data_IF_710808370855
#
_entry.id   IF_710808370855
#
_cell.length_a   1.000
_cell.length_b   1.000
_cell.length_c   1.000
_cell.angle_alpha   90.00
_cell.angle_beta   90.00
_cell.angle_gamma   90.00
#
_symmetry.space_group_name_H-M   'P 1'
#
loop_
_entity.id
_entity.type
_entity.pdbx_description
1 polymer ?
#
# COMPACT_ATOMS: atom_id res chain seq x y z
N UNK A 1 -8.95 15.40 -25.34
CA UNK A 1 -8.43 14.03 -25.26
C UNK A 1 -7.62 13.52 -23.90
N UNK A 2 -8.28 13.48 -22.62
CA UNK A 2 -7.48 14.18 -21.31
C UNK A 2 -7.09 12.19 -21.30
N UNK A 3 -5.71 12.17 -20.95
CA UNK A 3 -5.22 10.61 -20.68
C UNK A 3 -5.68 10.10 -19.72
N UNK A 4 -6.41 8.92 -19.58
CA UNK A 4 -6.98 8.23 -19.14
C UNK A 4 -6.51 7.81 -18.14
N UNK A 5 -4.68 7.72 -17.82
CA UNK A 5 -4.22 7.71 -16.21
C UNK A 5 -3.84 8.97 -16.09
N UNK A 6 -4.58 10.24 -15.76
CA UNK A 6 -4.73 11.33 -15.16
C UNK A 6 -5.37 11.29 -14.27
N UNK A 7 -6.73 10.35 -14.16
CA UNK A 7 -7.44 10.16 -13.34
C UNK A 7 -7.09 9.22 -12.49
N UNK A 8 -6.06 8.56 -12.96
CA UNK A 8 -5.54 7.00 -12.04
C UNK A 8 -4.32 7.07 -10.77
N UNK A 9 -3.58 7.51 -11.57
CA UNK A 9 -2.48 8.61 -10.64
C UNK A 9 -2.09 10.04 -9.96
N UNK A 10 -2.99 11.05 -10.22
CA UNK A 10 -3.12 12.19 -9.79
C UNK A 10 -2.80 12.51 -8.18
N UNK A 11 -3.25 11.94 -7.37
CA UNK A 11 -3.48 11.98 -6.23
C UNK A 11 -2.75 11.27 -5.01
N UNK A 12 -1.87 9.86 -5.53
CA UNK A 12 -1.23 9.31 -4.53
C UNK A 12 -0.01 9.82 -3.83
N UNK A 13 0.13 9.82 -2.38
CA UNK A 13 1.06 10.44 -1.94
C UNK A 13 2.93 9.88 -2.21
N UNK A 14 3.52 10.60 -2.87
CA UNK A 14 5.07 10.22 -2.48
C UNK A 14 5.03 9.83 -0.89
N UNK A 15 5.66 8.47 -1.21
CA UNK A 15 6.39 8.64 0.13
C UNK A 15 7.53 9.36 0.96
N UNK A 16 7.50 10.90 0.68
CA UNK A 16 8.37 11.78 1.26
C UNK A 16 8.11 12.16 2.57
N UNK A 17 8.14 12.34 3.62
CA UNK A 17 7.75 12.64 4.92
C UNK A 17 8.08 13.83 5.29
N UNK A 18 7.14 14.74 4.42
CA UNK A 18 7.58 16.37 4.42
C UNK A 18 6.71 16.63 5.85
N UNK A 19 7.16 16.92 7.13
CA UNK A 19 6.95 17.55 8.36
C UNK A 19 6.71 19.14 7.36
N UNK A 20 5.55 19.67 7.70
CA UNK A 20 4.85 20.95 7.74
C UNK A 20 3.42 21.22 7.19
N UNK A 21 2.80 21.54 8.58
CA UNK A 21 2.41 22.65 9.03
C UNK A 21 1.09 23.18 8.41
N UNK A 22 0.30 22.95 9.27
CA UNK A 22 -1.60 23.54 9.57
C UNK A 22 -1.35 24.56 8.85
N UNK A 23 -2.33 25.12 7.83
CA UNK A 23 -3.36 26.31 8.08
C UNK A 23 -4.37 26.14 7.60
N UNK A 24 -5.49 26.14 8.75
CA UNK A 24 -6.87 26.37 9.02
C UNK A 24 -7.08 27.28 9.67
N UNK A 25 -7.98 28.06 9.58
CA UNK A 25 -8.72 29.44 9.82
C UNK A 25 -9.53 28.91 11.20
N UNK A 26 -9.38 30.35 12.11
CA UNK A 26 -9.57 30.42 13.59
C UNK A 26 -10.99 30.35 14.06
N UNK A 27 -10.97 29.42 15.69
CA UNK A 27 -12.04 30.65 15.84
C UNK A 27 -11.33 31.85 17.21
N UNK A 28 -12.38 31.93 17.72
CA UNK A 28 -12.07 32.96 18.71
C UNK A 28 -12.20 32.60 20.10
N UNK A 29 -11.02 32.22 20.64
CA UNK A 29 -10.55 32.40 22.34
C UNK A 29 -9.20 32.98 22.52
N UNK A 30 -9.00 34.06 22.82
CA UNK A 30 -7.77 34.35 23.25
C UNK A 30 -7.84 35.88 24.44
N UNK A 31 -8.42 35.42 25.53
CA UNK A 31 -7.86 35.78 26.84
C UNK A 31 -7.83 34.98 27.86
N UNK A 32 -7.22 33.95 27.81
CA UNK A 32 -7.36 32.94 29.22
C UNK A 32 -5.42 32.81 29.30
N UNK A 33 -4.17 33.16 28.40
CA UNK A 33 -3.50 32.25 28.12
C UNK A 33 -2.45 33.69 28.21
N UNK A 34 -2.69 34.82 28.48
CA UNK A 34 -1.59 36.17 28.55
C UNK A 34 -1.13 35.98 30.38
N UNK A 35 -2.18 35.50 31.02
CA UNK A 35 -1.73 35.69 32.73
C UNK A 35 -0.50 34.84 33.47
N UNK A 36 -0.48 33.71 33.08
CA UNK A 36 0.56 32.37 33.49
C UNK A 36 1.49 32.50 32.91
N UNK A 37 2.15 33.47 31.84
CA UNK A 37 3.68 33.30 31.66
C UNK A 37 4.43 34.23 32.25
N UNK A 38 3.21 35.57 33.09
CA UNK A 38 4.58 36.62 33.85
C UNK A 38 4.63 36.01 35.13
N UNK A 39 4.00 34.83 35.48
CA UNK A 39 5.32 34.66 36.77
C UNK A 39 6.13 33.41 36.88
N UNK A 40 6.80 32.79 35.67
CA UNK A 40 7.54 32.55 35.44
C UNK A 40 9.01 33.10 35.28
N UNK A 41 9.25 34.05 34.57
CA UNK A 41 10.14 35.13 34.97
C UNK A 41 10.84 35.92 35.88
N UNK A 42 10.78 35.60 37.12
CA UNK A 42 10.70 36.05 38.63
C UNK A 42 12.30 35.08 39.02
N UNK A 43 12.47 34.08 38.62
CA UNK A 43 13.38 33.21 39.30
C UNK A 43 14.92 32.75 38.50
N UNK A 44 15.64 34.05 38.23
CA UNK A 44 17.08 33.23 37.49
C UNK A 44 17.66 34.78 38.17
N UNK A 45 18.25 34.60 39.72
CA UNK A 45 19.48 35.00 39.47
C UNK A 45 20.65 34.29 40.73
N UNK A 46 21.29 33.76 40.04
CA UNK A 46 22.79 33.83 41.41
C UNK A 46 23.76 33.35 40.06
N UNK A 47 25.13 33.27 39.83
CA UNK A 47 26.34 33.21 39.17
C UNK A 47 27.17 32.55 40.38
N UNK A 48 28.39 32.22 40.31
CA UNK A 48 29.52 32.32 38.85
C UNK A 48 30.43 31.55 38.59
N UNK A 49 31.10 31.26 37.72
CA UNK A 49 32.61 30.72 37.65
C UNK A 49 32.93 29.50 37.13
N UNK A 50 34.35 29.09 36.37
CA UNK A 50 35.55 29.59 36.05
C UNK A 50 36.08 29.02 34.52
N UNK A 51 36.90 29.95 34.34
CA UNK A 51 37.70 29.76 33.26
C UNK A 51 38.71 28.47 33.17
N UNK A 52 39.49 28.17 31.93
CA UNK A 52 40.87 27.84 31.87
C UNK A 52 41.04 27.54 30.50
N UNK A 53 42.32 28.57 29.92
CA UNK A 53 42.58 28.57 28.52
C UNK A 53 44.01 27.21 28.43
N UNK A 54 44.47 27.58 27.00
CA UNK A 54 45.60 27.02 26.37
C UNK A 54 45.38 26.01 24.71
N UNK A 55 45.65 26.95 23.36
CA UNK A 55 47.16 26.74 23.05
C UNK A 55 48.09 25.54 22.80
N UNK A 56 48.25 25.84 21.58
CA UNK A 56 49.43 25.11 20.96
C UNK A 56 49.61 23.83 20.08
N UNK A 57 50.56 23.05 19.15
CA UNK A 57 50.78 23.39 18.23
C UNK A 57 51.39 22.08 17.46
N UNK A 58 51.88 22.98 15.99
CA UNK A 58 52.48 22.19 14.97
C UNK A 58 53.08 20.86 15.28
N UNK A 59 53.31 19.78 14.26
CA UNK A 59 54.65 19.44 13.68
C UNK A 59 54.12 18.25 12.37
N UNK A 60 55.02 18.20 11.20
CA UNK A 60 55.54 17.93 10.48
C UNK A 60 55.99 16.22 10.15
N UNK A 61 55.91 15.64 9.16
CA UNK A 61 56.96 15.31 8.67
C UNK A 61 56.85 14.54 7.22
N UNK A 62 57.27 14.70 6.19
CA UNK A 62 57.66 14.39 5.11
C UNK A 62 57.59 12.93 4.51
N UNK A 63 57.29 12.26 3.39
CA UNK A 63 58.24 12.16 1.96
C UNK A 63 57.87 11.05 1.02
N UNK A 64 58.21 10.85 0.23
CA UNK A 64 57.21 10.75 -1.03
C UNK A 64 58.12 9.50 -1.66
N UNK A 65 57.28 8.96 -2.76
CA UNK A 65 57.65 8.29 -4.21
C UNK A 65 57.06 8.78 -5.14
N UNK A 66 58.03 7.94 -6.35
CA UNK A 66 58.73 8.31 -7.59
C UNK A 66 57.66 8.05 -8.96
N UNK A 67 57.03 8.94 -9.86
CA UNK A 67 57.01 8.83 -10.78
C UNK A 67 57.30 7.65 -11.47
N UNK A 68 56.59 7.77 -12.95
CA UNK A 68 57.02 7.40 -14.75
C UNK A 68 56.89 5.86 -14.53
N UNK A 69 56.55 5.67 -15.57
CA UNK A 69 55.67 6.14 -17.01
C UNK A 69 56.03 4.77 -18.35
N UNK A 70 55.45 4.32 -18.74
CA UNK A 70 55.34 3.83 -20.36
C UNK A 70 54.24 3.13 -20.84
N UNK A 71 54.16 3.82 -22.00
CA UNK A 71 53.42 3.50 -23.13
C UNK A 71 53.07 2.52 -23.90
N UNK A 72 52.55 1.56 -24.21
CA UNK A 72 53.37 1.02 -26.03
C UNK A 72 51.92 0.65 -26.26
N UNK A 73 51.41 1.20 -27.88
CA UNK A 73 49.97 1.71 -28.47
C UNK A 73 50.88 0.21 -29.21
N UNK A 74 49.58 -0.51 -30.29
CA UNK A 74 50.42 -1.35 -31.49
C UNK A 74 49.64 -2.75 -31.48
N UNK A 75 48.28 -2.89 -31.26
CA UNK A 75 48.01 -3.92 -32.38
C UNK A 75 46.34 -4.15 -32.54
N UNK A 76 46.05 -4.60 -34.07
CA UNK A 76 44.96 -4.29 -34.26
C UNK A 76 43.96 -5.53 -34.48
N UNK A 77 42.84 -5.76 -33.57
CA UNK A 77 42.11 -6.76 -33.29
C UNK A 77 40.96 -6.62 -34.05
N UNK A 78 39.94 -7.24 -34.47
CA UNK A 78 39.32 -7.54 -35.42
C UNK A 78 38.06 -6.84 -35.18
N UNK A 79 36.99 -6.65 -35.52
CA UNK A 79 35.72 -5.89 -35.80
C UNK A 79 34.82 -6.95 -34.76
N UNK A 80 34.53 -6.55 -33.73
CA UNK A 80 33.56 -7.22 -32.36
C UNK A 80 32.50 -6.98 -33.27
N UNK A 81 31.81 -8.63 -33.47
CA UNK A 81 30.09 -9.18 -33.53
C UNK A 81 29.43 -7.88 -32.64
N UNK A 82 28.34 -6.97 -32.93
CA UNK A 82 27.17 -6.94 -32.31
C UNK A 82 26.83 -7.90 -31.35
N UNK A 83 26.98 -7.84 -30.30
CA UNK A 83 26.57 -8.77 -28.66
C UNK A 83 25.44 -8.55 -28.39
N UNK A 84 24.41 -9.29 -28.34
CA UNK A 84 23.28 -9.69 -28.15
C UNK A 84 22.93 -10.11 -26.90
N UNK A 85 23.93 -10.72 -25.88
CA UNK A 85 23.84 -11.55 -24.73
C UNK A 85 22.86 -10.82 -23.51
N UNK A 86 22.91 -9.56 -23.71
CA UNK A 86 22.09 -8.68 -21.87
C UNK A 86 20.63 -9.46 -22.16
N UNK A 87 19.98 -9.43 -22.91
CA UNK A 87 18.46 -9.68 -23.03
C UNK A 87 18.19 -11.16 -22.69
N UNK A 88 18.74 -12.30 -23.44
CA UNK A 88 18.84 -13.39 -23.16
C UNK A 88 18.72 -13.82 -21.62
N UNK A 89 19.83 -13.31 -20.86
CA UNK A 89 20.53 -13.34 -19.50
C UNK A 89 19.67 -12.74 -18.37
N UNK A 90 18.51 -11.39 -19.14
CA UNK A 90 17.21 -11.10 -18.45
C UNK A 90 16.06 -11.86 -18.53
N UNK A 91 15.91 -12.51 -19.44
CA UNK A 91 14.74 -13.34 -19.34
C UNK A 91 14.77 -14.88 -18.96
N UNK A 92 15.96 -15.42 -18.79
CA UNK A 92 15.93 -16.35 -17.87
C UNK A 92 15.89 -16.17 -15.68
N UNK A 93 16.62 -14.62 -15.66
CA UNK A 93 16.56 -14.57 -14.36
C UNK A 93 14.68 -14.20 -14.24
N UNK A 94 14.22 -13.65 -14.75
CA UNK A 94 12.76 -13.13 -14.55
C UNK A 94 12.24 -14.12 -14.66
N UNK A 95 12.26 -14.99 -15.66
CA UNK A 95 11.34 -16.63 -15.41
C UNK A 95 11.83 -17.29 -13.64
N UNK A 96 13.07 -17.07 -13.77
CA UNK A 96 13.98 -17.99 -12.09
C UNK A 96 13.15 -17.28 -10.96
N UNK A 97 12.97 -16.11 -11.41
CA UNK A 97 12.47 -15.00 -10.13
C UNK A 97 10.59 -15.46 -10.06
N UNK A 98 10.03 -15.32 -11.66
CA UNK A 98 8.78 -15.90 -10.98
C UNK A 98 8.33 -17.10 -10.88
N UNK A 99 8.95 -18.42 -11.07
CA UNK A 99 8.62 -19.04 -10.51
C UNK A 99 8.81 -19.07 -8.76
N UNK A 100 9.99 -18.35 -8.28
CA UNK A 100 10.32 -18.28 -6.71
C UNK A 100 9.19 -17.25 -6.48
N UNK A 101 8.83 -16.78 -7.22
CA UNK A 101 7.35 -16.08 -6.13
C UNK A 101 6.10 -16.63 -6.17
N UNK A 102 6.33 -17.45 -7.08
CA UNK A 102 5.46 -18.66 -6.99
C UNK A 102 5.46 -19.83 -6.37
N UNK A 103 6.46 -19.76 -5.08
CA UNK A 103 6.77 -21.03 -4.68
C UNK A 103 5.80 -20.63 -3.38
N UNK A 104 5.47 -21.78 -2.67
CA UNK A 104 5.15 -22.12 -1.41
C UNK A 104 5.89 -21.51 -0.34
N UNK A 105 7.03 -21.35 -0.53
CA UNK A 105 8.05 -21.41 0.54
C UNK A 105 7.93 -19.80 0.45
N UNK A 106 7.92 -19.32 1.87
CA UNK A 106 7.37 -17.46 1.72
C UNK A 106 9.07 -17.03 1.94
N UNK A 107 9.78 -17.34 2.27
CA UNK A 107 11.29 -16.86 2.73
C UNK A 107 11.82 -16.86 0.84
N UNK A 108 11.37 -17.78 0.20
CA UNK A 108 11.93 -17.57 -1.27
C UNK A 108 10.99 -16.56 -1.88
N UNK A 109 9.80 -16.63 -1.45
CA UNK A 109 8.98 -15.58 -2.01
C UNK A 109 9.30 -14.58 -1.74
N UNK A 110 9.61 -13.90 -0.62
CA UNK A 110 10.25 -12.60 -0.07
C UNK A 110 11.54 -12.01 -0.65
N UNK A 111 12.50 -13.25 -0.63
CA UNK A 111 13.52 -12.68 -1.67
C UNK A 111 13.38 -12.41 -3.05
N UNK A 112 12.42 -13.30 -3.83
CA UNK A 112 12.20 -12.97 -5.11
C UNK A 112 11.56 -11.80 -4.92
N UNK A 113 10.62 -11.43 -4.52
CA UNK A 113 9.97 -10.20 -4.54
C UNK A 113 10.90 -8.34 -4.65
N UNK A 114 11.86 -8.41 -3.53
CA UNK A 114 12.76 -7.85 -3.18
C UNK A 114 13.79 -7.85 -4.55
N UNK A 115 14.03 -9.18 -4.99
CA UNK A 115 15.19 -9.25 -6.48
C UNK A 115 14.20 -8.70 -7.74
N UNK A 116 13.19 -8.43 -7.78
CA UNK A 116 12.54 -8.37 -8.89
C UNK A 116 12.05 -6.74 -8.54
N UNK A 117 11.76 -6.45 -7.56
CA UNK A 117 11.78 -4.79 -7.51
C UNK A 117 13.06 -4.08 -7.79
N UNK A 118 14.24 -5.05 -7.18
CA UNK A 118 16.27 -4.11 -7.48
C UNK A 118 15.58 -4.33 -9.41
N UNK A 119 15.22 -5.52 -9.48
CA UNK A 119 15.65 -5.52 -11.03
C UNK A 119 14.76 -4.12 -12.16
N UNK A 120 13.39 -4.31 -11.25
CA UNK A 120 12.65 -3.32 -11.63
C UNK A 120 13.07 -1.92 -11.94
N UNK A 121 13.47 -1.35 -11.09
CA UNK A 121 14.10 -0.09 -10.37
C UNK A 121 15.49 0.21 -11.14
N UNK A 122 16.47 -0.87 -11.77
CA UNK A 122 17.22 -0.94 -12.37
C UNK A 122 17.51 -0.99 -13.54
N UNK A 123 16.88 -2.20 -13.83
CA UNK A 123 17.18 -2.63 -15.95
C UNK A 123 15.63 -2.38 -16.60
N UNK A 124 14.50 -1.90 -15.58
CA UNK A 124 13.22 -1.80 -16.94
C UNK A 124 13.25 -0.64 -17.51
N UNK A 125 13.28 -0.76 -19.43
CA UNK A 125 13.24 0.30 -19.80
C UNK A 125 11.76 -0.46 -20.98
N UNK A 126 11.45 0.63 -22.08
CA UNK A 126 10.54 0.12 -23.11
C UNK A 126 10.97 -1.00 -23.80
N UNK A 127 12.18 -1.77 -24.12
CA UNK A 127 12.21 -2.77 -25.06
C UNK A 127 12.07 -3.83 -24.10
N UNK A 128 12.24 -3.94 -22.89
CA UNK A 128 11.90 -4.96 -21.79
C UNK A 128 10.92 -4.82 -21.15
N UNK A 129 10.33 -4.09 -20.95
CA UNK A 129 8.82 -3.65 -20.36
C UNK A 129 8.12 -5.09 -20.46
N UNK A 130 7.77 -5.67 -21.49
CA UNK A 130 6.42 -6.72 -21.46
C UNK A 130 7.21 -7.92 -20.51
N UNK A 131 8.41 -7.85 -20.14
CA UNK A 131 9.01 -9.33 -19.74
C UNK A 131 8.62 -8.91 -18.55
N UNK A 132 8.26 -8.01 -17.98
CA UNK A 132 8.53 -7.67 -16.26
C UNK A 132 7.12 -7.58 -16.35
N UNK A 133 5.87 -7.12 -17.37
CA UNK A 133 4.62 -7.48 -17.03
C UNK A 133 4.31 -8.69 -16.80
N UNK A 134 4.90 -9.56 -18.02
CA UNK A 134 4.38 -10.65 -17.95
C UNK A 134 4.89 -11.44 -16.90
N UNK A 135 6.27 -11.10 -16.20
CA UNK A 135 6.86 -12.16 -14.88
C UNK A 135 5.56 -11.37 -13.95
N UNK A 136 5.21 -10.17 -13.32
CA UNK A 136 4.40 -9.60 -12.72
C UNK A 136 3.31 -9.80 -12.80
N UNK A 137 2.03 -10.61 -14.26
CA UNK A 137 1.00 -10.89 -14.67
C UNK A 137 1.15 -12.53 -13.99
N UNK A 138 2.05 -13.46 -13.70
CA UNK A 138 2.12 -14.72 -13.21
C UNK A 138 2.09 -14.57 -12.14
N UNK A 139 2.85 -13.59 -11.58
CA UNK A 139 2.79 -13.42 -10.17
C UNK A 139 1.25 -13.05 -9.40
N UNK A 140 0.95 -12.19 -9.96
CA UNK A 140 -0.30 -11.12 -9.40
C UNK A 140 -1.68 -12.44 -9.99
N UNK A 141 -1.76 -13.48 -10.64
CA UNK A 141 -2.63 -14.48 -11.30
C UNK A 141 -2.58 -15.54 -10.38
N UNK A 142 -1.17 -15.52 -9.66
CA UNK A 142 -1.15 -16.83 -8.57
C UNK A 142 -2.10 -16.97 -6.99
N UNK A 143 -2.19 -18.11 -7.33
CA UNK A 143 -3.40 -18.35 -6.23
C UNK A 143 -2.57 -17.37 -5.42
N UNK A 144 -3.61 -17.21 -3.85
CA UNK A 144 -2.89 -16.94 -2.43
C UNK A 144 -1.78 -15.52 -2.51
N UNK A 145 -2.05 -15.10 -3.58
CA UNK A 145 -0.70 -14.22 -3.84
C UNK A 145 -1.12 -12.70 -2.85
N UNK A 146 -2.48 -12.49 -2.87
CA UNK A 146 -3.45 -11.40 -2.24
C UNK A 146 -2.73 -11.34 -0.84
N UNK A 147 -3.25 -12.79 -0.50
CA UNK A 147 -3.10 -12.86 0.89
C UNK A 147 -1.78 -13.67 1.58
N UNK A 148 -0.40 -13.70 0.79
CA UNK A 148 0.80 -13.24 0.63
C UNK A 148 1.02 -11.95 1.05
N UNK A 149 0.72 -11.35 0.08
CA UNK A 149 0.89 -9.41 -0.16
C UNK A 149 0.19 -9.05 0.78
N UNK A 150 -0.70 -9.41 1.30
CA UNK A 150 -1.40 -8.62 2.38
C UNK A 150 -1.51 -9.27 3.38
N UNK A 151 -0.53 -9.94 4.20
CA UNK A 151 -0.29 -11.34 5.10
C UNK A 151 0.09 -10.36 6.64
N UNK A 152 -0.17 -10.83 7.21
CA UNK A 152 -0.09 -10.11 8.69
C UNK A 152 1.68 -9.34 9.02
N UNK A 153 2.47 -9.80 8.44
CA UNK A 153 3.87 -9.78 8.33
C UNK A 153 3.83 -8.59 8.09
N UNK A 154 4.91 -7.35 8.66
CA UNK A 154 5.21 -5.77 8.38
C UNK A 154 5.99 -6.08 7.25
N UNK A 155 6.98 -7.20 7.45
CA UNK A 155 7.93 -6.94 6.18
C UNK A 155 7.04 -7.79 4.77
N UNK A 156 6.74 -8.36 5.06
CA UNK A 156 6.11 -8.68 3.52
C UNK A 156 5.30 -7.87 3.31
N UNK A 157 4.14 -6.79 3.80
CA UNK A 157 3.72 -5.66 3.44
C UNK A 157 4.50 -4.68 2.61
N UNK A 158 5.66 -4.21 3.65
CA UNK A 158 6.97 -3.45 3.11
C UNK A 158 7.52 -3.92 1.35
N UNK A 159 7.57 -5.29 1.84
CA UNK A 159 8.21 -5.86 0.13
C UNK A 159 7.29 -5.49 -0.90
N UNK A 160 5.79 -6.24 -0.53
CA UNK A 160 4.72 -5.64 -1.37
C UNK A 160 4.53 -4.70 -1.82
N UNK A 161 4.56 -3.62 -1.14
CA UNK A 161 4.66 -2.00 -0.92
C UNK A 161 5.42 -1.55 -1.70
N UNK A 162 6.94 -1.97 -1.50
CA UNK A 162 8.13 -1.09 -2.40
C UNK A 162 8.00 -2.14 -4.03
N UNK A 163 7.21 -3.17 -4.31
CA UNK A 163 7.37 -3.61 -5.61
C UNK A 163 6.02 -3.10 -6.49
N UNK A 164 5.03 -2.56 -5.35
CA UNK A 164 4.06 -1.76 -6.13
C UNK A 164 4.31 -0.26 -6.49
N UNK A 165 4.78 -0.20 -5.79
CA UNK A 165 5.41 1.55 -5.61
C UNK A 165 6.39 1.71 -6.91
N UNK A 166 7.44 0.61 -7.06
CA UNK A 166 8.10 0.83 -8.47
C UNK A 166 7.35 0.29 -9.23
N UNK A 167 6.88 -0.43 -9.47
CA UNK A 167 5.94 -0.80 -11.09
C UNK A 167 4.95 0.71 -11.30
N UNK A 168 4.58 1.36 -9.81
CA UNK A 168 3.55 2.48 -10.03
C UNK A 168 4.69 4.20 -10.76
N UNK A 169 6.09 3.38 -10.35
CA UNK A 169 6.84 4.74 -10.77
C UNK A 169 7.27 4.42 -12.45
N UNK A 170 7.29 3.06 -12.82
CA UNK A 170 7.37 2.99 -14.24
C UNK A 170 6.82 2.40 -15.17
N UNK A 171 5.31 2.52 -14.55
CA UNK A 171 4.20 2.50 -15.34
C UNK A 171 3.93 2.86 -16.87
N UNK A 172 4.63 4.02 -17.06
CA UNK A 172 4.09 4.75 -18.43
C UNK A 172 5.13 4.05 -19.21
N UNK A 173 6.24 3.06 -18.93
CA UNK A 173 7.10 2.27 -19.40
C UNK A 173 6.49 0.79 -20.54
N UNK A 174 5.20 0.24 -19.79
CA UNK A 174 4.71 -0.11 -20.48
C UNK A 174 3.44 0.34 -21.58
N UNK A 175 3.42 -0.91 -22.57
CA UNK A 175 2.57 -0.57 -23.82
C UNK A 175 1.09 -0.45 -22.95
N UNK A 176 -0.22 0.35 -23.68
CA UNK A 176 -1.35 1.25 -23.03
C UNK A 176 -1.93 0.22 -22.55
N UNK A 177 -2.27 -1.19 -22.84
CA UNK A 177 -3.16 -2.57 -22.74
C UNK A 177 -2.46 -2.70 -21.55
N UNK A 178 -1.27 -2.92 -20.91
CA UNK A 178 -0.53 -3.36 -19.89
C UNK A 178 -0.23 -2.59 -18.74
N UNK A 179 -0.23 -1.10 -19.05
CA UNK A 179 -0.35 -0.09 -18.43
C UNK A 179 -2.25 0.13 -17.18
N UNK A 180 -2.86 -0.16 -17.92
CA UNK A 180 -4.21 -0.50 -17.19
C UNK A 180 -4.40 -1.96 -15.83
N UNK A 181 -3.68 -2.47 -16.91
CA UNK A 181 -3.71 -3.87 -15.79
C UNK A 181 -2.70 -3.94 -14.56
N UNK A 182 -1.53 -3.18 -14.75
CA UNK A 182 -0.58 -2.49 -13.58
C UNK A 182 -1.13 -1.94 -12.96
N UNK A 183 -1.90 -0.68 -13.10
CA UNK A 183 -2.16 0.13 -12.47
C UNK A 183 -3.61 -0.76 -11.19
N UNK A 184 -4.39 -1.06 -12.16
CA UNK A 184 -5.29 -2.36 -11.37
C UNK A 184 -4.89 -3.03 -9.94
N UNK A 185 -3.41 -3.18 -10.06
CA UNK A 185 -2.35 -4.01 -9.37
C UNK A 185 -2.19 -3.09 -8.03
N UNK A 186 -1.38 -2.31 -8.88
CA UNK A 186 -0.66 -1.23 -8.02
C UNK A 186 -2.11 -0.88 -7.01
N UNK A 187 -3.43 -0.28 -7.56
CA UNK A 187 -4.87 -0.13 -6.28
C UNK A 187 -5.10 -1.03 -5.59
N UNK A 188 -4.83 -2.17 -6.04
CA UNK A 188 -5.40 -3.24 -5.29
C UNK A 188 -4.84 -3.68 -4.38
N UNK A 189 -2.95 -3.71 -4.60
CA UNK A 189 -2.17 -3.85 -3.77
C UNK A 189 -1.84 -2.99 -2.60
N UNK A 190 -2.12 -1.67 -3.02
CA UNK A 190 -2.06 -0.35 -2.30
C UNK A 190 -2.87 -0.13 -1.11
N UNK A 191 -3.96 -0.14 -1.95
CA UNK A 191 -5.62 -0.14 -1.22
C UNK A 191 -6.10 -0.90 -0.31
N UNK A 192 -6.15 -2.35 -0.01
CA UNK A 192 -6.37 -3.37 0.11
C UNK A 192 -6.09 -3.70 1.71
N UNK A 193 -4.68 -3.40 1.75
CA UNK A 193 -3.74 -3.64 3.33
C UNK A 193 -4.14 -1.99 4.15
N UNK A 194 -4.76 -1.00 3.57
CA UNK A 194 -5.27 0.19 4.18
C UNK A 194 -6.31 -0.30 4.40
N UNK A 195 -7.48 -0.92 3.56
CA UNK A 195 -8.73 -1.68 4.16
C UNK A 195 -9.02 -2.52 4.95
N UNK A 196 -7.68 -3.34 5.52
CA UNK A 196 -7.75 -4.54 6.91
C UNK A 196 -6.61 -4.13 7.86
N UNK A 197 -6.43 -2.89 8.29
CA UNK A 197 -5.98 -2.36 9.34
C UNK A 197 -7.10 -1.87 10.41
N UNK A 198 -6.83 -1.92 11.41
CA UNK A 198 -7.24 -1.11 12.61
C UNK A 198 -7.47 0.27 12.61
N UNK A 199 -6.27 1.27 11.78
CA UNK A 199 -6.04 2.21 12.23
C UNK A 199 -7.52 3.24 10.95
N UNK A 200 -8.31 3.59 12.05
CA UNK A 200 -9.26 4.80 11.19
C UNK A 200 -9.19 5.37 10.58
N UNK A 201 -8.03 6.04 10.53
CA UNK A 201 -7.71 6.85 9.40
C UNK A 201 -6.98 6.59 8.27
N UNK A 202 -6.05 5.31 8.08
CA UNK A 202 -5.96 4.95 7.16
C UNK A 202 -7.21 4.26 6.12
N UNK A 203 -8.07 3.55 6.99
CA UNK A 203 -9.40 2.98 6.28
C UNK A 203 -9.76 4.00 6.03
N UNK A 204 -9.98 5.01 6.36
CA UNK A 204 -11.12 6.37 5.76
C UNK A 204 -10.14 6.51 4.54
N UNK A 205 -8.88 7.03 5.11
CA UNK A 205 -8.19 7.58 3.65
C UNK A 205 -8.18 6.55 2.26
N UNK A 206 -7.99 4.91 2.50
CA UNK A 206 -8.28 4.38 1.15
C UNK A 206 -9.98 3.93 0.80
N UNK A 207 -10.75 4.11 1.96
CA UNK A 207 -11.94 4.34 1.33
C UNK A 207 -12.87 5.12 0.13
N UNK A 208 -11.85 6.27 1.12
CA UNK A 208 -12.35 7.63 0.07
C UNK A 208 -11.43 7.83 -1.31
N UNK A 209 -10.62 6.82 -1.35
CA UNK A 209 -9.45 6.79 -2.73
C UNK A 209 -10.57 6.49 -3.74
N UNK A 210 -10.82 5.08 -3.23
CA UNK A 210 -11.92 3.99 -3.77
C UNK A 210 -13.12 4.68 -4.57
N UNK A 211 -13.23 6.00 -3.77
CA UNK A 211 -14.39 6.52 -4.04
C UNK A 211 -14.28 7.45 -5.28
N UNK A 212 -12.95 7.93 -4.74
CA UNK A 212 -12.66 8.55 -6.05
C UNK A 212 -12.50 8.23 -7.44
N UNK A 213 -11.81 6.74 -7.40
CA UNK A 213 -11.88 6.23 -8.62
C UNK A 213 -13.59 5.25 -9.38
N UNK A 214 -14.04 5.20 -8.32
CA UNK A 214 -15.79 4.83 -8.50
C UNK A 214 -16.46 6.39 -9.04
N UNK A 215 -15.83 7.56 -8.95
CA UNK A 215 -16.63 8.59 -9.30
C UNK A 215 -16.12 8.76 -10.54
N UNK A 216 -15.02 8.55 -10.91
CA UNK A 216 -14.30 8.83 -12.31
C UNK A 216 -14.81 7.67 -12.85
N UNK A 217 -15.75 6.60 -12.61
CA UNK A 217 -16.20 5.67 -13.71
C UNK A 217 -16.95 6.92 -14.81
N UNK A 218 -16.83 6.42 -15.75
CA UNK A 218 -17.55 7.10 -16.97
C UNK A 218 -18.74 5.87 -17.31
N UNK A 219 -19.66 6.29 -18.22
CA UNK A 219 -20.44 5.05 -18.39
C UNK A 219 -20.43 4.19 -19.28
N UNK A 220 -20.53 2.89 -19.71
CA UNK A 220 -20.54 1.60 -20.37
C UNK A 220 -20.55 2.72 -21.96
N UNK A 221 -19.55 2.17 -22.77
CA UNK A 221 -19.78 2.66 -23.82
C UNK A 221 -19.70 1.22 -24.68
N UNK A 222 -19.91 1.10 -25.66
CA UNK A 222 -20.10 0.16 -26.91
C UNK A 222 -18.81 -0.45 -26.86
N UNK A 223 -17.65 0.12 -27.12
CA UNK A 223 -16.56 -0.66 -26.87
C UNK A 223 -15.84 -0.02 -25.56
N UNK A 224 -16.06 -1.70 -24.64
CA UNK A 224 -15.78 -1.68 -23.44
C UNK A 224 -14.87 -1.78 -23.02
N UNK A 225 -13.83 -0.56 -22.85
CA UNK A 225 -12.32 -0.39 -22.86
C UNK A 225 -12.02 -1.02 -22.40
N UNK A 226 -10.23 -1.85 -22.41
CA UNK A 226 -9.81 -2.63 -21.22
C UNK A 226 -9.46 -2.16 -20.14
N UNK A 227 -9.19 -0.93 -20.13
CA UNK A 227 -9.15 -0.04 -19.02
C UNK A 227 -9.77 0.08 -17.75
N UNK A 228 -11.50 0.79 -18.60
CA UNK A 228 -12.36 0.73 -17.80
C UNK A 228 -12.45 -0.31 -17.20
N UNK A 229 -12.56 -1.90 -17.87
CA UNK A 229 -12.95 -3.03 -17.28
C UNK A 229 -11.83 -3.26 -15.89
N UNK A 230 -10.56 -3.30 -16.36
CA UNK A 230 -9.41 -3.83 -15.29
C UNK A 230 -9.61 -2.79 -14.63
N UNK A 231 -10.09 -1.48 -13.79
CA UNK A 231 -10.61 -0.90 -13.15
C UNK A 231 -11.43 -1.16 -12.09
N UNK A 232 -12.67 -1.53 -13.11
CA UNK A 232 -13.99 -2.07 -12.20
C UNK A 232 -13.57 -3.16 -11.40
N UNK A 233 -12.37 -4.34 -11.87
CA UNK A 233 -12.32 -5.35 -11.69
C UNK A 233 -11.71 -5.06 -9.99
N UNK A 234 -10.93 -4.29 -10.42
CA UNK A 234 -10.02 -3.49 -9.01
C UNK A 234 -11.13 -2.83 -7.99
N UNK A 235 -11.90 -2.22 -8.24
CA UNK A 235 -12.87 -1.20 -7.21
C UNK A 235 -13.67 -2.66 -6.88
N UNK A 236 -14.18 -3.62 -7.51
CA UNK A 236 -14.53 -4.97 -6.77
C UNK A 236 -14.24 -5.34 -6.10
N UNK A 237 -12.55 -5.81 -5.97
CA UNK A 237 -11.80 -6.53 -5.21
C UNK A 237 -11.71 -5.44 -4.16
N UNK A 238 -11.89 -4.42 -3.89
CA UNK A 238 -11.52 -3.43 -2.66
C UNK A 238 -12.59 -3.43 -1.87
N UNK A 239 -14.18 -3.22 -2.38
CA UNK A 239 -15.67 -3.50 -1.87
C UNK A 239 -15.26 -4.85 -1.01
N UNK A 240 -15.38 -5.82 -1.84
CA UNK A 240 -14.92 -6.78 -1.19
C UNK A 240 -14.41 -6.97 0.11
N UNK A 241 -12.90 -6.33 0.27
CA UNK A 241 -11.94 -6.05 1.08
C UNK A 241 -12.78 -5.24 2.31
N UNK A 242 -13.24 -4.35 1.99
CA UNK A 242 -13.55 -3.15 2.47
C UNK A 242 -15.41 -3.77 3.53
N UNK A 243 -15.88 -4.38 2.60
CA UNK A 243 -16.97 -5.10 3.25
C UNK A 243 -16.89 -6.11 4.60
N UNK A 244 -15.76 -6.68 4.36
CA UNK A 244 -15.02 -7.87 5.74
C UNK A 244 -15.03 -7.20 6.43
N UNK A 245 -14.77 -5.40 6.62
CA UNK A 245 -14.75 -4.54 8.24
C UNK A 245 -15.79 -4.27 8.67
N UNK A 246 -16.84 -5.04 7.74
CA UNK A 246 -18.23 -4.19 8.31
C UNK A 246 -18.65 -4.47 9.78
N UNK A 247 -18.22 -5.85 10.22
CA UNK A 247 -18.85 -5.71 11.78
C UNK A 247 -17.88 -4.77 12.83
N UNK A 248 -16.96 -3.81 12.22
CA UNK A 248 -16.36 -2.71 13.20
C UNK A 248 -17.28 -1.64 12.97
N UNK A 249 -18.30 -1.19 14.25
CA UNK A 249 -18.56 0.12 13.91
C UNK A 249 -18.05 1.59 13.63
N UNK A 250 -16.88 1.08 13.27
CA UNK A 250 -16.03 2.67 13.26
C UNK A 250 -16.02 2.83 12.04
N UNK A 251 -15.68 1.30 10.65
CA UNK A 251 -16.02 1.21 9.75
C UNK A 251 -16.67 1.40 8.84
N UNK A 252 -18.32 1.10 9.42
CA UNK A 252 -19.75 1.01 8.78
C UNK A 252 -19.68 2.37 7.85
N UNK A 253 -19.53 3.27 8.46
CA UNK A 253 -20.34 4.38 7.87
C UNK A 253 -19.54 4.94 6.46
N UNK A 254 -18.29 4.66 6.72
CA UNK A 254 -17.06 4.93 5.29
C UNK A 254 -17.59 3.90 4.25
N UNK A 255 -18.08 2.46 4.71
CA UNK A 255 -18.62 1.48 3.94
C UNK A 255 -19.60 1.70 3.86
N UNK A 256 -20.57 2.12 4.30
CA UNK A 256 -22.24 2.99 3.38
C UNK A 256 -22.07 3.58 2.76
N UNK A 257 -21.08 5.00 3.31
CA UNK A 257 -21.13 5.96 1.66
C UNK A 257 -20.09 5.05 0.45
N UNK A 258 -19.03 4.69 0.69
CA UNK A 258 -18.61 3.92 -0.56
C UNK A 258 -19.56 3.16 -1.45
N UNK A 259 -20.51 2.09 -0.67
CA UNK A 259 -21.24 1.48 -1.49
C UNK A 259 -22.87 2.39 -2.18
N UNK A 260 -22.47 3.59 -1.20
CA UNK A 260 -24.01 4.30 -1.52
C UNK A 260 -23.23 4.91 -3.28
N UNK A 261 -21.87 5.50 -2.99
CA UNK A 261 -21.38 6.04 -4.41
C UNK A 261 -21.39 4.93 -5.36
N UNK A 262 -20.38 3.69 -4.93
CA UNK A 262 -20.93 2.37 -6.38
C UNK A 262 -22.25 2.22 -6.82
N UNK A 263 -23.13 2.33 -6.12
CA UNK A 263 -24.58 2.64 -5.96
C UNK A 263 -24.63 3.27 -7.40
N UNK A 264 -24.38 5.00 -6.75
CA UNK A 264 -24.72 5.65 -8.28
C UNK A 264 -24.07 5.32 -9.31
N UNK A 265 -22.84 5.13 -9.43
CA UNK A 265 -22.42 4.63 -10.71
C UNK A 265 -22.91 2.65 -10.76
N UNK A 266 -23.65 2.44 -10.50
CA UNK A 266 -24.17 1.09 -10.65
C UNK A 266 -24.06 1.02 -12.13
N UNK A 267 -24.80 1.54 -13.39
CA UNK A 267 -24.63 1.65 -14.83
C UNK A 267 -23.46 1.16 -15.15
N UNK A 268 -22.52 1.66 -14.87
CA UNK A 268 -21.19 1.87 -15.71
C UNK A 268 -20.63 0.34 -15.28
N UNK A 269 -21.27 -0.09 -14.55
CA UNK A 269 -20.57 -1.94 -14.58
C UNK A 269 -22.13 -3.03 -15.51
N UNK A 270 -20.97 -3.62 -16.46
CA UNK A 270 -21.88 -4.97 -16.92
C UNK A 270 -22.78 -5.71 -15.98
N UNK A 271 -23.32 -6.72 -16.71
CA UNK A 271 -24.66 -6.88 -15.79
C UNK A 271 -23.88 -7.76 -14.66
N UNK A 272 -22.68 -9.32 -15.02
CA UNK A 272 -22.16 -9.81 -14.01
C UNK A 272 -21.36 -9.18 -12.69
N UNK A 273 -21.33 -7.99 -12.97
CA UNK A 273 -20.41 -6.96 -12.19
C UNK A 273 -21.56 -6.45 -10.60
N UNK A 274 -22.55 -6.37 -11.71
CA UNK A 274 -23.70 -5.47 -11.24
C UNK A 274 -24.64 -6.51 -10.41
N UNK A 275 -24.19 -7.43 -10.76
CA UNK A 275 -24.91 -8.79 -9.78
C UNK A 275 -24.31 -8.86 -8.73
N UNK A 276 -22.74 -8.38 -8.81
CA UNK A 276 -22.26 -9.08 -7.41
C UNK A 276 -22.18 -7.49 -6.26
N UNK A 277 -22.21 -6.55 -6.99
CA UNK A 277 -22.16 -5.36 -6.45
C UNK A 277 -23.90 -5.75 -5.61
N UNK A 278 -24.79 -5.59 -6.40
CA UNK A 278 -26.09 -6.09 -5.30
C UNK A 278 -25.85 -7.17 -4.40
N UNK A 279 -25.18 -7.93 -4.70
CA UNK A 279 -25.29 -8.77 -3.65
C UNK A 279 -24.77 -8.67 -2.20
N UNK A 280 -23.16 -7.36 -2.47
CA UNK A 280 -22.23 -7.37 -1.84
C UNK A 280 -23.36 -5.65 -1.40
N UNK A 281 -24.26 -5.24 -1.65
CA UNK A 281 -25.12 -4.11 -1.34
C UNK A 281 -26.70 -4.73 -0.37
N UNK A 282 -26.84 -5.57 -0.49
CA UNK A 282 -27.51 -6.59 -0.01
C UNK A 282 -27.25 -7.13 1.34
N UNK A 283 -26.28 -7.92 1.29
CA UNK A 283 -25.31 -8.32 2.44
C UNK A 283 -25.00 -7.09 3.59
N UNK A 284 -24.43 -6.04 3.02
CA UNK A 284 -24.56 -4.91 4.20
C UNK A 284 -25.60 -4.21 4.37
N UNK A 285 -26.67 -4.29 4.11
CA UNK A 285 -28.00 -3.98 4.44
C UNK A 285 -28.85 -4.99 5.35
N UNK A 286 -28.70 -6.04 5.13
CA UNK A 286 -29.02 -7.30 6.30
C UNK A 286 -28.52 -7.21 7.67
N UNK A 287 -27.43 -6.95 7.29
CA UNK A 287 -26.21 -7.10 8.54
C UNK A 287 -26.82 -5.73 9.59
N UNK A 288 -26.51 -4.41 8.42
CA UNK A 288 -27.56 -3.01 9.16
C UNK A 288 -28.81 -3.93 10.59
N UNK A 289 -29.42 -4.71 9.76
CA UNK A 289 -30.37 -4.36 10.03
C UNK A 289 -30.68 -5.84 11.29
N UNK A 290 -29.55 -6.32 11.37
CA UNK A 290 -29.35 -7.41 12.57
C UNK A 290 -30.12 -8.72 11.84
N UNK A 291 -30.07 -8.87 10.66
CA UNK A 291 -30.98 -9.99 10.33
C UNK A 291 -29.40 -10.68 8.88
N UNK A 292 -29.83 -12.07 9.81
CA UNK A 292 -28.95 -13.31 8.80
C UNK A 292 -29.80 -13.84 7.72
N UNK A 293 -28.98 -13.95 6.48
CA UNK A 293 -29.21 -14.66 4.99
C UNK A 293 -29.37 -15.79 5.46
N UNK A 294 -29.83 -16.39 5.53
CA UNK A 294 -29.86 -18.10 5.35
C UNK A 294 -28.96 -18.47 3.75
N UNK A 295 -28.74 -19.41 3.48
CA UNK A 295 -28.03 -20.37 2.06
C UNK A 295 -29.04 -20.25 1.18
N UNK A 296 -30.59 -20.48 1.41
CA UNK A 296 -31.56 -20.14 1.17
C UNK A 296 -31.88 -19.10 0.51
N UNK A 297 -31.64 -18.06 0.82
CA UNK A 297 -31.56 -16.66 0.42
C UNK A 297 -32.71 -15.73 1.40
N UNK A 298 -33.58 -16.80 2.21
CA UNK A 298 -34.13 -16.23 3.21
C UNK A 298 -33.55 -15.19 4.42
N UNK A 299 -34.30 -14.04 4.62
CA UNK A 299 -33.57 -13.07 5.76
C UNK A 299 -34.09 -13.71 7.01
N UNK A 300 -33.68 -13.72 7.95
CA UNK A 300 -34.23 -14.09 9.45
C UNK A 300 -33.36 -13.19 10.15
N UNK A 301 -34.34 -12.92 11.07
CA UNK A 301 -34.13 -11.72 12.19
C UNK A 301 -32.94 -12.58 13.06
N UNK A 302 -31.51 -11.80 13.48
CA UNK A 302 -30.42 -12.52 14.41
C UNK A 302 -31.22 -12.04 15.68
N UNK A 303 -31.44 -13.18 16.28
CA UNK A 303 -31.90 -13.05 18.05
C UNK A 303 -30.21 -12.92 18.31
N UNK A 304 -30.10 -12.06 18.71
CA UNK A 304 -29.06 -11.47 19.56
C UNK A 304 -29.00 -12.32 21.15
N UNK A 305 -28.71 -13.35 21.24
CA UNK A 305 -29.18 -13.61 23.01
C UNK A 305 -26.95 -13.22 23.09
N UNK A 306 -27.31 -11.82 23.95
CA UNK A 306 -26.25 -11.30 24.57
C UNK A 306 -25.39 -12.54 25.49
N UNK A 307 -24.55 -13.45 25.38
CA UNK A 307 -24.42 -14.76 26.23
C UNK A 307 -23.04 -13.63 27.28
N UNK A 308 -23.66 -13.13 28.05
CA UNK A 308 -22.86 -12.44 29.07
C UNK A 308 -22.56 -13.42 29.97
N UNK A 309 -21.61 -14.53 29.35
CA UNK A 309 -20.99 -15.49 30.63
C UNK A 309 -19.71 -14.65 30.92
N UNK A 310 -19.55 -13.63 32.03
CA UNK A 310 -18.55 -13.84 32.98
C UNK A 310 -19.24 -13.72 34.02
N UNK A 311 -18.79 -15.32 34.73
CA UNK A 311 -19.10 -15.67 35.85
C UNK A 311 -18.14 -16.85 36.07
N UNK A 312 -17.19 -16.25 36.49
CA UNK A 312 -15.93 -16.94 37.57
C UNK A 312 -16.64 -17.01 39.28
N UNK A 313 -16.28 -18.53 39.36
CA UNK A 313 -17.04 -19.09 40.23
C UNK A 313 -15.54 -18.58 41.15
N UNK A 314 -15.96 -17.68 42.31
CA UNK A 314 -15.29 -17.47 43.62
C UNK A 314 -14.89 -18.66 44.66
N UNK A 315 -14.26 -19.22 44.59
CA UNK A 315 -13.60 -20.49 45.45
C UNK A 315 -13.07 -19.84 46.51
N UNK A 316 -13.79 -19.82 47.42
CA UNK A 316 -13.45 -19.38 48.47
C UNK A 316 -13.62 -20.68 49.51
N UNK A 317 -12.17 -21.24 49.88
CA UNK A 317 -12.06 -22.54 51.02
C UNK A 317 -12.03 -21.20 52.63
N UNK A 318 -12.99 -21.45 53.43
CA UNK A 318 -13.10 -21.21 54.78
C UNK A 318 -13.07 -22.66 54.80
N UNK A 319 -12.47 -23.97 55.90
CA UNK A 319 -11.73 -23.05 56.57
C UNK A 319 -12.71 -23.34 58.21
N UNK A 320 -12.66 -25.19 58.11
CA UNK A 320 -13.39 -25.42 59.66
C UNK A 320 -12.96 -26.50 60.09
N UNK A 321 -12.56 -25.97 61.44
CA UNK A 321 -11.89 -26.72 62.60
C UNK A 321 -13.35 -27.21 63.61
N UNK A 322 -13.23 -28.02 64.76
CA UNK A 322 -13.44 -28.86 65.78
C UNK A 322 -13.88 -30.13 65.00
N UNK A 323 -13.90 -31.79 65.65
CA UNK A 323 -13.72 -31.68 66.84
C UNK A 323 -12.98 -33.00 67.07
#
# INVERSE_FOLDING_TARGET
>A
MSDPLDGLFGDLPSTTREASSSQRPAPQHEQSKAQEQRQRQKRAATAPGSSIDNEQAEKMVHGPEAKRAREKEGSPFPLKAVSEPKTLELHEALQKITRALTSPKLEKSRKAMGLLTKLLTAEMNTENASQFHAALGFFMASEGVWERLLGPGAEDRALAHALLAAVRERILLFEPSAQYRAASWVLVGLLRPELLTDDTFAFRRAARRIREYVTALENLREDDNLADRERRKAILACLRTALKQNFHSWAKASIEELFKATSEKRLCFPEEEREELDEMATKLRTEARGLSVNPSGTVVSRSVRMVNSMATPFNTKKGDVFR
#
